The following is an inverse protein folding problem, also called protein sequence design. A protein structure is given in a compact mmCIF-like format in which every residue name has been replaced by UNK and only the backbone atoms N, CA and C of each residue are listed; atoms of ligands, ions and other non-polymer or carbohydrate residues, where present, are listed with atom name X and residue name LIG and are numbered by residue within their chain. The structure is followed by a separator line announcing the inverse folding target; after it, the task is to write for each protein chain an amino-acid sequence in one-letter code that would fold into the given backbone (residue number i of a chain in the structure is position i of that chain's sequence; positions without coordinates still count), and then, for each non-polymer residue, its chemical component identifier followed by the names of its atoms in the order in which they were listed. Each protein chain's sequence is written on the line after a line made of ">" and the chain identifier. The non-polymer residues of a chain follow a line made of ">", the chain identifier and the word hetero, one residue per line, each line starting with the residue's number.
data_IF_838938468174
#
_entry.id   IF_838938468174
#
_cell.length_a   1.000
_cell.length_b   1.000
_cell.length_c   1.000
_cell.angle_alpha   90.00
_cell.angle_beta   90.00
_cell.angle_gamma   90.00
#
_symmetry.space_group_name_H-M   'P 1'
#
loop_
_entity.id
_entity.type
_entity.pdbx_description
1 polymer ?
#
# COMPACT_ATOMS: atom_id res chain seq x y z
N UNK A 1 20.36 0.92 6.89
CA UNK A 1 19.75 -0.19 6.72
C UNK A 1 20.36 -0.92 6.17
N UNK A 2 21.27 -0.41 4.99
CA UNK A 2 22.56 -1.30 4.49
C UNK A 2 21.41 -1.82 3.46
N UNK A 3 20.12 -1.97 3.12
CA UNK A 3 19.73 -2.91 1.73
C UNK A 3 19.81 -2.55 0.70
N UNK A 4 19.80 -3.11 -0.79
CA UNK A 4 19.64 -3.08 -1.92
C UNK A 4 18.38 -2.64 -2.34
N UNK A 5 18.28 -1.64 -3.17
CA UNK A 5 17.11 -1.68 -4.05
C UNK A 5 17.08 -1.19 -5.14
N UNK A 6 15.88 -2.37 -5.56
CA UNK A 6 15.67 -2.77 -7.10
C UNK A 6 14.51 -2.00 -7.72
N UNK A 7 14.67 -1.13 -8.65
CA UNK A 7 13.59 -0.27 -9.18
C UNK A 7 12.59 -1.45 -10.30
N UNK A 8 11.52 -1.57 -9.86
CA UNK A 8 10.60 -2.08 -11.01
C UNK A 8 9.70 -0.53 -11.92
N UNK A 9 10.31 -0.85 -13.19
CA UNK A 9 9.28 0.02 -13.97
C UNK A 9 7.79 -0.48 -13.98
N UNK A 10 7.19 0.97 -13.96
CA UNK A 10 5.15 0.94 -13.97
C UNK A 10 4.83 1.17 -15.09
N UNK A 11 3.74 0.46 -15.32
CA UNK A 11 2.42 1.09 -16.20
C UNK A 11 1.69 1.53 -16.09
N UNK A 12 0.41 2.44 -17.02
CA UNK A 12 -0.78 2.28 -15.95
C UNK A 12 -1.83 1.67 -15.43
N UNK A 13 -1.48 -0.14 -15.08
CA UNK A 13 -1.69 -0.55 -14.41
C UNK A 13 -0.94 -1.10 -13.14
N UNK A 14 -0.04 -0.30 -12.80
CA UNK A 14 0.98 -1.00 -11.57
C UNK A 14 2.04 -1.02 -12.21
N UNK A 15 3.15 -1.86 -11.45
CA UNK A 15 4.43 -2.60 -11.73
C UNK A 15 4.69 -3.25 -13.13
N UNK A 16 5.18 -3.24 -14.13
CA UNK A 16 5.39 -4.10 -14.78
C UNK A 16 6.14 -5.42 -14.60
N UNK A 17 5.28 -6.61 -14.83
CA UNK A 17 5.32 -7.93 -14.73
C UNK A 17 6.87 -8.50 -15.06
N UNK A 18 7.27 -7.88 -16.87
CA UNK A 18 8.08 -8.02 -17.94
C UNK A 18 9.20 -7.55 -16.95
N UNK A 19 9.14 -6.03 -16.36
CA UNK A 19 10.80 -5.39 -15.73
C UNK A 19 11.18 -6.52 -14.29
N UNK A 20 9.93 -6.50 -13.24
CA UNK A 20 10.01 -7.66 -12.58
C UNK A 20 10.48 -8.98 -12.57
N UNK A 21 10.34 -10.01 -13.80
CA UNK A 21 10.89 -10.91 -13.81
C UNK A 21 12.53 -10.87 -14.63
N UNK A 22 12.53 -10.05 -15.50
CA UNK A 22 13.91 -9.55 -15.51
C UNK A 22 14.62 -9.19 -14.72
N UNK A 23 14.78 -8.61 -13.60
CA UNK A 23 15.15 -8.30 -12.73
C UNK A 23 15.58 -9.73 -11.61
N UNK A 24 14.17 -10.18 -11.93
CA UNK A 24 14.29 -11.52 -10.82
C UNK A 24 15.10 -12.50 -11.27
N UNK A 25 15.36 -12.48 -12.69
CA UNK A 25 16.03 -13.58 -13.42
C UNK A 25 17.94 -13.72 -13.30
N UNK A 26 18.26 -12.66 -12.59
CA UNK A 26 19.68 -12.90 -12.15
C UNK A 26 19.56 -14.05 -10.89
N UNK A 27 18.18 -14.44 -10.41
CA UNK A 27 18.54 -15.36 -9.35
C UNK A 27 18.21 -16.92 -9.73
N UNK A 28 18.00 -17.55 -8.89
CA UNK A 28 17.60 -19.18 -9.45
C UNK A 28 16.34 -18.91 -7.88
N UNK A 29 15.13 -19.07 -8.15
CA UNK A 29 14.32 -19.40 -6.98
C UNK A 29 14.29 -20.16 -5.83
N UNK A 30 15.15 -21.44 -6.00
CA UNK A 30 15.85 -21.45 -4.57
C UNK A 30 16.47 -21.06 -3.87
N UNK A 31 17.38 -20.01 -4.48
CA UNK A 31 18.01 -19.06 -3.83
C UNK A 31 17.57 -18.78 -2.60
N UNK A 32 16.21 -18.63 -2.51
CA UNK A 32 15.49 -17.90 -1.69
C UNK A 32 15.59 -18.60 -0.41
N UNK A 33 15.98 -19.91 -0.68
CA UNK A 33 15.98 -21.18 0.66
C UNK A 33 17.49 -20.68 1.57
N UNK A 34 18.50 -19.89 0.44
CA UNK A 34 19.75 -19.43 1.16
C UNK A 34 19.36 -18.53 2.34
N UNK A 35 19.92 -18.09 3.68
CA UNK A 35 19.68 -16.81 3.96
C UNK A 35 20.82 -15.60 3.91
N UNK A 36 22.13 -16.86 3.01
CA UNK A 36 22.98 -15.41 2.74
C UNK A 36 23.13 -15.23 1.43
N UNK A 37 22.17 -15.56 0.15
CA UNK A 37 22.27 -15.15 -0.91
C UNK A 37 21.63 -13.63 -0.95
N UNK A 38 21.60 -12.75 -1.79
CA UNK A 38 21.51 -11.77 -2.12
C UNK A 38 20.09 -11.32 -3.01
N UNK A 39 19.29 -12.30 -3.24
CA UNK A 39 18.11 -12.33 -3.99
C UNK A 39 16.99 -11.20 -3.57
N UNK A 40 16.13 -10.74 -4.09
CA UNK A 40 15.63 -10.13 -3.46
C UNK A 40 14.23 -10.42 -2.50
N UNK A 41 14.19 -9.81 -1.34
CA UNK A 41 13.04 -10.88 0.06
C UNK A 41 11.99 -9.87 0.37
N UNK A 42 11.89 -8.75 -0.22
CA UNK A 42 10.83 -8.13 -0.49
C UNK A 42 10.07 -7.22 -1.20
N UNK A 43 8.81 -7.28 -1.88
CA UNK A 43 8.57 -5.91 -2.85
C UNK A 43 7.60 -5.17 -2.48
N UNK A 44 7.82 -3.82 -1.93
CA UNK A 44 7.13 -2.53 -1.18
C UNK A 44 6.54 -1.75 -2.56
N UNK A 45 5.18 -2.05 -2.46
CA UNK A 45 4.26 -1.35 -2.81
C UNK A 45 3.49 -0.39 -2.50
N UNK A 46 2.61 0.98 -2.96
CA UNK A 46 1.58 1.38 -3.18
C UNK A 46 0.62 0.97 -3.55
N UNK A 47 -0.51 0.21 -3.55
CA UNK A 47 -0.99 -0.48 -4.89
C UNK A 47 -2.09 0.65 -5.17
N UNK A 48 -3.25 1.12 -4.54
CA UNK A 48 -4.03 2.51 -4.23
C UNK A 48 -3.37 3.46 -4.50
N UNK A 49 -3.96 4.60 -5.82
CA UNK A 49 -3.28 5.85 -6.03
C UNK A 49 -1.83 5.97 -5.50
N UNK A 50 -0.59 5.16 -6.20
CA UNK A 50 0.64 4.96 -6.04
C UNK A 50 0.79 6.67 -5.40
N UNK A 51 1.82 6.41 -5.06
CA UNK A 51 2.64 7.77 -4.44
C UNK A 51 4.01 7.71 -5.65
N UNK A 52 4.55 8.24 -6.38
CA UNK A 52 3.98 9.79 -6.89
C UNK A 52 3.17 9.65 -8.36
N UNK A 53 2.76 8.29 -8.71
CA UNK A 53 2.04 8.35 -10.30
C UNK A 53 0.73 8.38 -10.36
N UNK A 54 -0.32 8.13 -9.39
CA UNK A 54 -1.34 8.06 -8.71
C UNK A 54 -2.04 7.00 -9.45
N UNK A 55 -0.82 5.94 -9.56
CA UNK A 55 -2.07 5.02 -10.47
C UNK A 55 -2.36 3.73 -9.75
N UNK A 56 -3.50 3.33 -10.00
CA UNK A 56 -3.98 2.19 -8.75
C UNK A 56 -3.23 0.59 -9.91
N UNK A 57 -2.93 -0.19 -8.88
CA UNK A 57 -2.56 -1.31 -9.76
C UNK A 57 -3.37 -1.99 -10.01
N UNK A 58 -4.62 -3.11 -10.82
CA UNK A 58 -5.15 -3.45 -11.45
C UNK A 58 -5.06 -4.95 -10.87
N UNK A 59 -6.26 -5.47 -10.71
CA UNK A 59 -6.61 -6.75 -9.88
C UNK A 59 -5.96 -7.86 -10.40
N UNK A 60 -6.32 -8.04 -11.97
CA UNK A 60 -5.08 -8.90 -12.32
C UNK A 60 -3.53 -8.73 -12.17
N UNK A 61 -3.15 -7.07 -12.53
CA UNK A 61 -1.67 -7.22 -11.89
C UNK A 61 -1.23 -7.80 -10.96
N UNK A 62 -2.37 -7.31 -9.88
CA UNK A 62 -1.61 -8.38 -8.18
C UNK A 62 -1.64 -9.07 -8.45
N UNK A 63 -2.62 -10.12 -9.55
CA UNK A 63 -2.59 -11.95 -9.05
C UNK A 63 -1.05 -11.99 -10.05
N UNK A 64 -0.51 -11.26 -10.56
CA UNK A 64 0.20 -11.51 -11.72
C UNK A 64 1.79 -11.57 -10.81
N UNK A 65 1.77 -10.10 -10.02
CA UNK A 65 2.55 -10.10 -9.22
C UNK A 65 2.61 -10.98 -7.91
N UNK A 66 1.53 -11.35 -7.58
CA UNK A 66 1.55 -12.37 -6.21
C UNK A 66 1.96 -13.69 -6.44
N UNK A 67 2.11 -14.23 -7.88
CA UNK A 67 2.27 -15.29 -8.65
C UNK A 67 3.98 -15.07 -8.72
N UNK A 68 4.74 -14.23 -8.91
CA UNK A 68 6.18 -13.91 -9.18
C UNK A 68 6.24 -14.11 -8.17
N UNK A 69 5.51 -13.44 -6.48
CA UNK A 69 6.18 -13.61 -5.27
C UNK A 69 5.87 -15.40 -4.74
N UNK A 70 5.16 -16.00 -4.89
CA UNK A 70 5.23 -17.16 -4.68
C UNK A 70 6.39 -18.25 -5.64
N UNK A 71 6.71 -17.74 -6.98
CA UNK A 71 7.65 -17.95 -7.43
C UNK A 71 8.66 -17.91 -6.99
N UNK A 72 9.44 -16.76 -6.65
CA UNK A 72 10.80 -16.68 -6.30
C UNK A 72 10.77 -16.68 -4.56
N UNK A 73 9.48 -16.64 -3.35
CA UNK A 73 9.53 -16.93 -2.18
C UNK A 73 10.00 -15.49 -1.52
N UNK A 74 8.81 -14.22 -2.23
CA UNK A 74 9.30 -13.04 -1.97
C UNK A 74 8.31 -12.39 -0.89
N UNK A 75 8.55 -11.68 0.44
CA UNK A 75 6.96 -10.97 0.80
C UNK A 75 6.71 -9.93 0.32
N UNK A 76 5.79 -9.47 0.37
CA UNK A 76 4.83 -8.22 -0.56
C UNK A 76 4.40 -7.44 0.80
N UNK A 77 5.38 -5.91 0.87
CA UNK A 77 4.70 -4.89 1.92
C UNK A 77 3.76 -3.87 0.90
N UNK A 78 2.62 -3.85 1.28
CA UNK A 78 1.60 -3.21 0.65
C UNK A 78 1.14 -1.99 1.60
N UNK A 79 1.70 -0.92 1.00
CA UNK A 79 1.44 0.09 2.17
C UNK A 79 0.52 0.97 1.29
N UNK A 80 -0.53 1.36 2.12
CA UNK A 80 -2.50 1.61 1.04
C UNK A 80 -3.08 2.89 2.10
N UNK A 81 -2.27 4.19 2.03
CA UNK A 81 -2.88 4.79 3.18
C UNK A 81 -3.81 5.52 2.27
N UNK A 82 -4.36 4.87 0.85
CA UNK A 82 -5.17 5.86 0.07
C UNK A 82 -6.28 4.46 -0.16
N UNK A 83 -6.44 3.52 -0.01
CA UNK A 83 -6.69 2.37 -0.42
C UNK A 83 -9.03 3.03 0.18
N UNK A 84 -9.31 3.64 1.09
CA UNK A 84 -10.68 3.80 1.51
C UNK A 84 -10.74 5.21 0.68
N UNK A 85 -10.35 6.06 -0.39
CA UNK A 85 -9.98 6.99 -1.39
C UNK A 85 -10.15 6.85 -2.12
N UNK A 86 -10.66 6.16 -3.09
CA UNK A 86 -10.46 5.27 -4.64
C UNK A 86 -11.79 5.63 -5.17
N UNK A 87 -11.82 6.42 -6.13
CA UNK A 87 -12.47 7.35 -6.85
C UNK A 87 -13.43 6.12 -8.01
N UNK A 88 -13.19 4.77 -7.67
CA UNK A 88 -14.11 3.59 -8.37
C UNK A 88 -15.17 3.27 -7.70
N UNK A 89 -16.16 3.06 -8.28
CA UNK A 89 -17.56 2.19 -7.39
C UNK A 89 -16.84 1.36 -7.07
N UNK A 90 -16.50 0.20 -7.52
CA UNK A 90 -16.05 -0.92 -6.79
C UNK A 90 -14.20 -0.70 -6.71
N UNK A 91 -13.69 -0.90 -5.29
CA UNK A 91 -12.15 -0.52 -4.87
C UNK A 91 -11.63 -2.06 -5.66
N UNK A 92 -10.33 -1.79 -5.86
CA UNK A 92 -9.67 -2.87 -6.45
C UNK A 92 -9.62 -3.40 -4.87
N UNK A 93 -9.43 -5.03 -4.84
CA UNK A 93 -8.98 -5.90 -3.63
C UNK A 93 -7.41 -5.84 -2.88
N UNK A 94 -7.41 -5.70 -2.18
CA UNK A 94 -5.75 -5.47 -1.20
C UNK A 94 -5.22 -6.83 -1.88
N UNK A 95 -3.82 -6.74 -1.88
CA UNK A 95 -3.05 -8.31 -1.87
C UNK A 95 -3.65 -9.11 -0.82
N UNK A 96 -3.54 -8.14 0.45
CA UNK A 96 -3.94 -8.86 1.73
C UNK A 96 -4.86 -9.87 1.48
N UNK A 97 -6.24 -9.52 0.79
CA UNK A 97 -7.80 -9.48 0.69
C UNK A 97 -7.17 -10.83 -0.61
N UNK A 98 -6.14 -11.12 -0.94
CA UNK A 98 -6.26 -12.52 -1.98
C UNK A 98 -4.62 -13.47 -1.16
N UNK A 99 -4.18 -13.11 -0.14
CA UNK A 99 -2.91 -13.85 0.57
C UNK A 99 -3.38 -15.35 1.02
N UNK A 100 -3.06 -16.07 0.36
CA UNK A 100 -3.59 -17.71 0.83
C UNK A 100 -2.46 -18.15 1.22
N UNK A 101 -1.22 -17.49 0.98
CA UNK A 101 0.03 -18.33 1.82
C UNK A 101 1.04 -17.66 3.59
N UNK A 102 0.53 -16.40 3.35
CA UNK A 102 0.42 -15.59 4.27
C UNK A 102 1.93 -14.63 3.96
N UNK A 103 2.07 -13.84 3.28
CA UNK A 103 3.59 -13.48 2.82
C UNK A 103 3.23 -11.97 2.51
N UNK A 104 1.88 -11.43 2.85
CA UNK A 104 1.43 -10.04 2.90
C UNK A 104 1.24 -9.59 4.10
N UNK A 105 2.18 -8.34 4.03
CA UNK A 105 2.04 -7.05 5.04
C UNK A 105 1.57 -5.96 4.83
N UNK A 106 0.43 -5.55 5.27
CA UNK A 106 -0.18 -4.20 4.93
C UNK A 106 -0.13 -3.36 5.63
N UNK A 107 0.22 -2.26 5.50
CA UNK A 107 -0.08 -1.00 6.19
C UNK A 107 -0.95 -0.06 5.82
N UNK A 108 -1.63 0.06 6.54
CA UNK A 108 -3.27 1.22 6.83
C UNK A 108 -2.67 2.82 7.67
N UNK A 109 -2.95 3.36 7.29
CA UNK A 109 -2.66 4.95 8.15
C UNK A 109 -4.45 5.76 8.52
N UNK A 110 -4.00 6.37 9.55
CA UNK A 110 -5.51 6.96 9.66
C UNK A 110 -4.98 8.74 9.12
N UNK A 111 -3.58 9.23 8.64
CA UNK A 111 -3.34 10.00 8.00
C UNK A 111 -4.17 10.87 7.52
N UNK A 112 -4.96 9.72 6.47
CA UNK A 112 -5.40 10.22 5.38
C UNK A 112 -6.88 10.21 5.11
N UNK A 113 -7.43 9.43 6.11
CA UNK A 113 -8.96 9.45 6.42
C UNK A 113 -9.36 9.98 8.00
N UNK A 114 -8.84 10.16 8.54
CA UNK A 114 -9.12 11.57 10.02
C UNK A 114 -8.16 12.36 9.85
N UNK A 115 -6.67 12.37 10.14
CA UNK A 115 -5.62 13.26 10.76
C UNK A 115 -4.12 12.82 10.61
N UNK A 116 -3.87 13.21 9.64
CA UNK A 116 -2.09 13.07 9.91
C UNK A 116 -1.71 13.71 11.31
N UNK A 117 -1.94 14.11 11.82
CA UNK A 117 -1.39 14.89 12.88
C UNK A 117 -1.46 14.00 14.22
N UNK A 118 -2.51 12.83 14.23
CA UNK A 118 -2.57 11.52 15.17
C UNK A 118 -1.61 10.84 14.66
N UNK A 119 -0.71 10.45 14.36
CA UNK A 119 0.50 9.57 13.81
C UNK A 119 -0.10 8.17 14.30
N UNK A 120 -1.35 7.84 13.55
CA UNK A 120 -1.51 6.96 13.95
C UNK A 120 -1.99 5.79 12.66
N UNK A 121 -1.07 4.38 12.65
CA UNK A 121 -1.57 3.65 12.02
C UNK A 121 -1.56 2.09 12.15
N UNK A 122 -1.76 1.49 11.59
CA UNK A 122 -1.51 -0.36 12.04
C UNK A 122 -1.18 -1.00 10.74
N UNK A 123 -0.71 -2.41 11.37
CA UNK A 123 0.25 -3.37 10.41
C UNK A 123 -1.09 -4.31 9.98
N UNK A 124 -1.47 -5.00 9.48
CA UNK A 124 -1.86 -6.56 9.04
C UNK A 124 -1.53 -7.49 8.46
N UNK A 125 -1.47 -8.80 8.78
CA UNK A 125 -0.28 -9.72 8.32
C UNK A 125 -0.17 -10.80 9.46
N UNK A 126 0.55 -12.17 8.47
CA UNK A 126 1.02 -13.20 9.18
C UNK A 126 1.38 -12.56 10.56
N UNK A 127 0.39 -13.11 11.58
CA UNK A 127 1.20 -13.38 12.87
C UNK A 127 2.70 -13.58 13.61
N UNK A 128 3.27 -14.16 13.07
CA UNK A 128 4.98 -14.78 13.31
C UNK A 128 5.62 -12.86 12.78
N UNK A 129 5.05 -12.58 11.68
CA UNK A 129 6.04 -11.32 11.01
C UNK A 129 5.06 -9.91 12.02
N UNK A 130 3.64 -10.34 12.00
CA UNK A 130 3.49 -9.15 13.62
C UNK A 130 4.06 -8.81 14.95
N UNK A 131 4.66 -10.03 15.36
CA UNK A 131 5.54 -10.39 16.32
C UNK A 131 6.83 -9.57 16.02
N UNK A 132 7.21 -10.02 14.99
CA UNK A 132 8.75 -9.09 15.35
C UNK A 132 8.46 -7.92 14.47
N UNK A 133 7.61 -7.00 14.37
CA UNK A 133 7.14 -5.83 14.29
C UNK A 133 7.27 -4.94 15.33
N UNK A 134 6.18 -5.91 15.99
CA UNK A 134 5.65 -5.35 17.76
C UNK A 134 7.24 -5.35 18.54
N UNK A 135 8.16 -6.52 18.17
CA UNK A 135 9.06 -6.59 19.37
C UNK A 135 9.94 -5.33 19.05
N UNK A 136 10.41 -5.03 17.49
CA UNK A 136 11.54 -3.83 17.19
C UNK A 136 10.38 -2.54 17.59
N UNK A 137 9.21 -2.25 17.82
CA UNK A 137 8.65 -1.65 17.76
C UNK A 137 9.05 -1.01 19.66
N UNK A 138 8.64 -2.02 20.11
CA UNK A 138 9.27 -2.11 21.95
C UNK A 138 10.23 -1.52 22.16
N UNK A 139 11.53 -1.51 21.38
CA UNK A 139 12.71 -1.16 21.35
C UNK A 139 13.15 0.17 20.76
N UNK A 140 12.04 0.64 19.63
CA UNK A 140 12.08 1.62 18.99
C UNK A 140 11.19 2.96 18.90
N UNK A 141 10.05 2.80 19.15
CA UNK A 141 9.03 3.90 19.18
C UNK A 141 7.95 3.32 20.36
N UNK A 142 7.52 2.10 20.88
CA UNK A 142 7.11 1.59 22.07
C UNK A 142 5.46 1.01 21.75
N UNK A 143 4.66 2.42 21.35
CA UNK A 143 3.23 2.06 20.65
C UNK A 143 3.03 4.28 20.18
N UNK A 144 2.14 3.96 19.58
CA UNK A 144 1.33 5.44 18.70
C UNK A 144 0.97 6.24 20.30
N UNK A 145 0.88 7.75 20.30
CA UNK A 145 0.59 8.18 21.41
C UNK A 145 -0.91 7.71 21.97
N UNK A 146 -1.43 7.55 23.53
CA UNK A 146 -2.24 6.89 23.96
C UNK A 146 -3.34 7.72 24.01
N UNK A 147 -3.04 9.52 23.90
CA UNK A 147 -4.26 10.63 23.71
C UNK A 147 -5.35 10.67 22.21
N UNK A 148 -4.09 10.55 21.18
CA UNK A 148 -4.62 10.21 20.43
C UNK A 148 -5.31 8.58 19.87
N UNK A 149 -4.61 7.67 20.23
CA UNK A 149 -5.55 6.33 20.02
C UNK A 149 -7.09 6.60 20.93
N UNK A 150 -6.94 7.23 21.97
CA UNK A 150 -8.73 7.18 22.99
C UNK A 150 -9.23 8.43 22.05
N UNK A 151 -8.90 9.26 21.21
CA UNK A 151 -9.78 9.92 20.50
C UNK A 151 -10.50 9.25 19.46
N UNK A 152 -9.29 8.74 18.74
CA UNK A 152 -9.65 7.66 17.40
C UNK A 152 -10.73 6.98 17.78
N UNK A 153 -10.55 5.88 18.62
CA UNK A 153 -11.36 4.86 19.64
C UNK A 153 -12.43 5.61 19.92
N UNK A 154 -12.70 6.66 20.27
CA UNK A 154 -14.11 7.09 20.49
C UNK A 154 -14.97 7.81 19.14
N UNK A 155 -14.04 8.09 18.46
CA UNK A 155 -15.03 8.71 17.04
C UNK A 155 -15.24 7.32 16.52
N UNK A 156 -14.09 6.09 16.43
CA UNK A 156 -14.67 5.03 15.62
C UNK A 156 -15.87 4.81 15.70
N UNK A 157 -16.00 4.18 17.90
CA UNK A 157 -17.25 3.95 18.51
C UNK A 157 -18.64 4.09 18.15
N UNK A 158 -18.30 5.91 18.12
CA UNK A 158 -19.34 6.92 18.18
C UNK A 158 -20.07 6.54 16.18
N UNK A 159 -19.67 6.42 15.53
CA UNK A 159 -19.38 6.46 14.14
C UNK A 159 -19.74 5.00 14.17
N UNK A 160 -19.73 4.06 14.53
CA UNK A 160 -19.33 2.53 14.24
C UNK A 160 -19.29 1.79 12.76
N UNK A 161 -19.96 0.98 12.45
CA UNK A 161 -19.47 0.80 10.55
C UNK A 161 -20.36 2.14 9.84
N UNK A 162 -21.16 2.04 9.82
CA UNK A 162 -22.52 2.69 9.00
C UNK A 162 -21.80 4.52 9.00
N UNK A 163 -21.52 4.81 10.42
CA UNK A 163 -20.60 6.52 10.27
C UNK A 163 -19.46 6.65 9.66
N UNK A 164 -18.87 5.53 9.80
CA UNK A 164 -17.22 5.02 8.94
C UNK A 164 -17.81 5.13 7.64
N UNK A 165 -18.09 4.66 7.17
CA UNK A 165 -18.48 4.11 5.73
C UNK A 165 -18.99 6.01 5.00
N UNK A 166 -20.35 6.26 5.46
CA UNK A 166 -20.57 7.64 5.26
C UNK A 166 -19.36 8.98 5.53
N UNK A 167 -18.59 8.52 6.72
CA UNK A 167 -17.37 9.73 6.28
C UNK A 167 -16.48 9.60 5.41
N UNK A 168 -16.19 8.15 5.10
CA UNK A 168 -15.19 7.46 3.93
C UNK A 168 -15.67 8.61 2.26
N UNK A 169 -16.94 8.45 1.99
CA UNK A 169 -17.96 8.63 1.15
C UNK A 169 -17.56 10.27 1.63
N UNK A 170 -17.93 10.92 2.25
CA UNK A 170 -17.73 12.26 2.51
C UNK A 170 -16.04 12.52 1.92
N UNK A 171 -15.34 12.12 2.47
CA UNK A 171 -13.58 11.90 2.23
C UNK A 171 -13.62 12.28 0.99
N UNK A 172 -13.99 10.72 -0.24
CA UNK A 172 -13.84 10.52 -0.78
C UNK A 172 -14.38 11.86 -2.30
N UNK A 173 -15.69 12.24 -1.85
CA UNK A 173 -16.09 12.93 -2.39
C UNK A 173 -15.23 14.86 -2.67
N UNK A 174 -14.93 14.53 -1.56
CA UNK A 174 -14.05 15.79 -1.16
C UNK A 174 -12.57 16.05 -2.36
N UNK A 175 -12.05 14.54 -2.19
CA UNK A 175 -11.16 14.51 -2.94
C UNK A 175 -11.33 14.43 -4.45
N UNK A 176 -12.69 13.46 -4.79
CA UNK A 176 -13.05 13.69 -6.18
C UNK A 176 -13.18 15.18 -6.76
N UNK A 177 -13.66 16.10 -5.89
CA UNK A 177 -14.04 17.82 -6.31
C UNK A 177 -12.31 18.13 -6.96
N UNK A 178 -11.46 17.89 -5.60
CA UNK A 178 -10.15 18.75 -5.66
C UNK A 178 -9.64 18.14 -7.22
N UNK A 179 -9.41 17.05 -7.45
CA UNK A 179 -9.31 16.03 -8.71
C UNK A 179 -9.56 16.60 -9.71
N UNK A 180 -10.78 16.35 -9.54
CA UNK A 180 -11.67 17.59 -11.48
C UNK A 180 -11.14 18.86 -11.52
N UNK A 181 -11.55 19.68 -10.29
CA UNK A 181 -10.71 20.81 -10.35
C UNK A 181 -9.20 21.11 -11.04
N UNK A 182 -8.45 19.74 -10.59
CA UNK A 182 -7.43 20.12 -10.91
C UNK A 182 -6.96 20.13 -12.41
N UNK A 183 -7.70 18.64 -13.00
CA UNK A 183 -7.66 17.77 -14.28
C UNK A 183 -8.04 18.98 -15.26
N UNK A 184 -9.14 19.68 -14.61
CA UNK A 184 -10.04 21.07 -15.58
C UNK A 184 -8.93 21.73 -15.67
N UNK A 185 -8.04 22.03 -14.65
CA UNK A 185 -7.34 23.48 -15.08
C UNK A 185 -5.71 22.91 -15.91
N UNK A 186 -5.87 21.73 -16.02
CA UNK A 186 -4.51 21.30 -16.53
C UNK A 186 -5.35 21.16 -17.83
N UNK A 187 -6.16 20.69 -18.13
CA UNK A 187 -6.79 20.52 -19.58
C UNK A 187 -7.44 22.42 -20.52
N UNK A 188 -7.26 23.10 -19.40
CA UNK A 188 -7.38 24.29 -19.47
C UNK A 188 -6.18 25.12 -19.98
N UNK A 189 -5.03 24.91 -19.10
CA UNK A 189 -3.80 25.71 -19.30
C UNK A 189 -2.73 25.23 -19.78
N UNK A 190 -2.67 23.82 -19.95
CA UNK A 190 -1.43 23.12 -20.22
C UNK A 190 -1.69 22.30 -21.90
N UNK A 191 -2.81 22.83 -22.44
CA UNK A 191 -2.96 22.07 -24.12
C UNK A 191 -1.89 23.37 -25.11
N UNK A 192 -0.77 22.56 -25.09
CA UNK A 192 0.09 23.32 -25.77
C UNK A 192 1.44 22.79 -25.27
N UNK A 193 1.31 22.37 -24.11
CA UNK A 193 3.23 22.26 -23.79
C UNK A 193 3.41 20.69 -24.24
N UNK A 194 4.29 20.64 -25.51
CA UNK A 194 4.94 19.38 -25.82
C UNK A 194 6.09 19.21 -24.33
N UNK A 195 5.79 17.91 -23.88
CA UNK A 195 6.21 17.13 -22.92
C UNK A 195 7.34 16.70 -23.73
#
# INVERSE_FOLDING_TARGET
>A
MGCNMLEVETDEHGPKISSLRSILSNWNPTDSADVWSDIPRVFYTVSSGSNPTGVTTSLERKQQVYQVAREYDFLILEDDPYYYIQFTKTPVPSYLSMDVDGRVIRFDSFSKILSAGMRIGFATGPQPLIEKLVYHMQVCTQHANTLSQMICLLILQDWGQEGFDAHMESVTEFYRKRRDIIVESCDTWLKGIQL
#
